data_IF_928226836365
#
_entry.id   IF_928226836365
#
_cell.length_a   1.000
_cell.length_b   1.000
_cell.length_c   1.000
_cell.angle_alpha   90.00
_cell.angle_beta   90.00
_cell.angle_gamma   90.00
#
_symmetry.space_group_name_H-M   'P 1'
#
loop_
_entity.id
_entity.type
_entity.pdbx_description
1 polymer ?
#
# COMPACT_ATOMS: atom_id res chain seq x y z
N UNK A 1 10.39 -29.88 48.26
CA UNK A 1 10.31 -30.06 46.95
C UNK A 1 9.19 -29.85 46.08
N UNK A 2 8.31 -28.83 46.18
CA UNK A 2 7.16 -28.52 45.13
C UNK A 2 7.16 -28.76 44.34
N UNK A 3 5.77 -30.00 44.01
CA UNK A 3 5.46 -30.40 42.58
C UNK A 3 5.14 -29.22 41.62
N UNK A 4 4.59 -28.84 41.96
CA UNK A 4 4.39 -27.61 41.00
C UNK A 4 5.34 -26.98 40.28
N UNK A 5 6.36 -26.67 40.78
CA UNK A 5 7.59 -25.82 39.97
C UNK A 5 8.16 -26.88 39.15
N UNK A 6 8.21 -28.32 39.53
CA UNK A 6 8.82 -29.06 39.01
C UNK A 6 8.22 -29.17 37.73
N UNK A 7 6.82 -29.16 37.30
CA UNK A 7 5.83 -29.56 36.42
C UNK A 7 5.89 -27.66 35.99
N UNK A 8 6.08 -26.82 36.22
CA UNK A 8 6.56 -25.64 35.43
C UNK A 8 7.72 -25.97 34.71
N UNK A 9 8.73 -26.25 35.22
CA UNK A 9 9.70 -26.66 34.75
C UNK A 9 9.93 -27.46 33.61
N UNK A 10 9.18 -28.49 33.66
CA UNK A 10 9.34 -29.75 32.34
C UNK A 10 8.47 -29.23 31.61
N UNK A 11 7.48 -28.20 31.79
CA UNK A 11 6.65 -27.49 30.60
C UNK A 11 7.43 -26.39 29.91
N UNK A 12 8.20 -25.72 30.81
CA UNK A 12 9.17 -24.89 29.73
C UNK A 12 9.86 -25.72 28.69
N UNK A 13 10.72 -26.78 29.60
CA UNK A 13 11.93 -27.55 28.74
C UNK A 13 11.33 -28.22 27.90
N UNK A 14 10.16 -28.51 27.63
CA UNK A 14 9.85 -29.50 26.87
C UNK A 14 8.78 -28.68 25.76
N UNK A 15 7.91 -27.78 26.12
CA UNK A 15 7.40 -27.24 25.32
C UNK A 15 8.05 -26.01 24.48
N UNK A 16 9.08 -25.82 24.74
CA UNK A 16 9.78 -24.41 24.02
C UNK A 16 10.58 -25.20 22.85
N UNK A 17 10.38 -26.33 22.89
CA UNK A 17 11.51 -26.97 21.57
C UNK A 17 10.85 -27.69 20.80
N UNK A 18 9.49 -28.39 20.75
CA UNK A 18 8.65 -28.87 20.10
C UNK A 18 7.78 -28.05 18.93
N UNK A 19 7.85 -27.05 19.58
CA UNK A 19 6.20 -26.11 18.90
C UNK A 19 6.79 -24.71 18.88
N UNK A 20 7.44 -24.16 17.67
CA UNK A 20 7.52 -22.87 17.41
C UNK A 20 8.45 -22.10 17.51
N UNK A 21 9.76 -22.37 17.79
CA UNK A 21 10.99 -22.04 17.65
C UNK A 21 11.22 -21.22 16.63
N UNK A 22 11.09 -22.06 15.79
CA UNK A 22 11.02 -21.44 14.13
C UNK A 22 9.81 -20.56 13.87
N UNK A 23 8.53 -20.87 14.10
CA UNK A 23 7.22 -19.81 13.88
C UNK A 23 7.60 -18.76 14.47
N UNK A 24 8.19 -18.50 15.61
CA UNK A 24 8.22 -17.28 16.50
C UNK A 24 9.41 -16.60 16.01
N UNK A 25 10.71 -17.23 15.68
CA UNK A 25 11.98 -16.63 15.00
C UNK A 25 11.47 -16.45 13.90
N UNK A 26 11.10 -16.81 12.76
CA UNK A 26 10.57 -16.20 11.77
C UNK A 26 9.36 -15.00 11.27
N UNK A 27 8.74 -14.78 12.60
CA UNK A 27 8.05 -13.70 12.81
C UNK A 27 9.20 -12.81 13.12
N UNK A 28 10.07 -12.42 13.79
CA UNK A 28 10.96 -12.12 14.38
C UNK A 28 11.72 -11.36 14.06
N UNK A 29 11.98 -12.55 12.57
CA UNK A 29 13.40 -11.77 12.06
C UNK A 29 13.02 -11.20 10.59
N UNK A 30 13.47 -9.85 10.34
CA UNK A 30 12.57 -9.83 8.71
C UNK A 30 13.44 -11.03 8.12
N UNK A 31 12.54 -11.32 7.02
CA UNK A 31 13.21 -12.34 6.16
C UNK A 31 14.38 -11.61 5.28
N UNK A 32 15.37 -12.48 5.33
CA UNK A 32 16.45 -11.72 4.25
C UNK A 32 15.46 -11.40 2.79
N UNK A 33 15.39 -10.08 2.44
CA UNK A 33 15.06 -9.56 1.39
C UNK A 33 15.41 -9.90 0.55
N UNK A 34 15.65 -11.42 -0.45
CA UNK A 34 14.97 -11.98 -1.57
C UNK A 34 13.94 -11.72 -1.83
N UNK A 35 13.22 -10.60 -2.59
CA UNK A 35 12.35 -10.28 -2.77
C UNK A 35 11.55 -11.36 -3.45
N UNK A 36 10.49 -11.63 -2.19
CA UNK A 36 8.97 -12.59 -2.41
C UNK A 36 8.44 -12.17 -3.18
N UNK A 37 8.40 -12.20 -4.27
CA UNK A 37 7.26 -11.54 -5.44
C UNK A 37 7.92 -11.06 -6.53
N UNK A 38 7.38 -10.61 -7.84
CA UNK A 38 7.46 -10.05 -8.82
C UNK A 38 8.22 -8.44 -8.76
N UNK A 39 7.99 -7.85 -7.97
CA UNK A 39 9.12 -6.54 -7.92
C UNK A 39 10.44 -6.74 -7.45
N UNK A 40 11.26 -6.20 -7.99
CA UNK A 40 12.60 -5.75 -7.52
C UNK A 40 12.73 -4.84 -6.12
N UNK A 41 13.91 -4.87 -5.46
CA UNK A 41 13.60 -3.79 -4.17
C UNK A 41 14.00 -2.83 -4.75
N UNK A 42 14.37 -2.22 -5.51
CA UNK A 42 14.27 -1.01 -6.03
C UNK A 42 13.18 -0.20 -6.27
N UNK A 43 12.04 -1.82 -7.04
CA UNK A 43 10.41 -0.92 -7.17
C UNK A 43 9.73 -0.61 -6.19
N UNK A 44 10.00 -1.48 -5.16
CA UNK A 44 9.35 -1.82 -3.61
C UNK A 44 9.97 -0.47 -3.26
N UNK A 45 11.01 0.04 -3.40
CA UNK A 45 11.54 1.23 -2.18
C UNK A 45 11.13 2.34 -3.50
N UNK A 46 10.76 2.14 -4.54
CA UNK A 46 9.98 3.35 -5.57
C UNK A 46 8.75 3.58 -5.31
N UNK A 47 8.03 2.54 -4.54
CA UNK A 47 6.28 2.70 -4.28
C UNK A 47 6.58 3.11 -2.69
N UNK A 48 7.45 2.71 -2.08
CA UNK A 48 7.87 3.19 -0.58
C UNK A 48 7.78 4.87 -0.77
N UNK A 49 8.40 5.02 -1.61
CA UNK A 49 8.92 6.83 -1.86
C UNK A 49 7.68 7.57 -2.44
N UNK A 50 6.93 6.77 -2.88
CA UNK A 50 5.74 7.28 -3.99
C UNK A 50 4.52 7.20 -2.97
N UNK A 51 4.26 6.51 -1.97
CA UNK A 51 3.48 6.19 -0.79
C UNK A 51 3.78 7.61 -0.37
N UNK A 52 5.26 7.57 0.54
CA UNK A 52 5.40 8.55 1.47
C UNK A 52 5.28 10.05 0.83
N UNK A 53 5.28 10.21 -0.66
CA UNK A 53 4.72 11.32 -1.06
C UNK A 53 3.24 11.67 -1.16
N UNK A 54 2.77 10.63 -1.44
CA UNK A 54 1.15 10.72 -1.22
C UNK A 54 0.84 10.88 0.03
N UNK A 55 1.17 10.34 1.07
CA UNK A 55 0.92 10.26 2.47
C UNK A 55 2.09 9.96 2.96
N UNK A 56 2.50 10.90 3.51
CA UNK A 56 4.05 11.44 4.79
C UNK A 56 3.28 11.21 5.82
N UNK A 57 4.32 11.04 6.56
CA UNK A 57 4.20 11.09 8.33
C UNK A 57 3.57 12.76 8.65
N UNK A 58 3.21 12.58 9.24
CA UNK A 58 2.47 13.45 10.38
C UNK A 58 2.37 13.75 11.67
N UNK A 59 2.06 14.47 12.69
CA UNK A 59 2.08 14.56 13.69
C UNK A 59 1.11 13.57 14.03
N UNK A 60 0.00 12.95 13.50
CA UNK A 60 -0.47 11.82 13.82
C UNK A 60 -0.48 10.51 13.17
N UNK A 61 0.10 10.44 12.76
CA UNK A 61 -0.06 8.88 12.00
C UNK A 61 1.48 8.91 11.20
N UNK A 62 2.01 7.74 11.17
CA UNK A 62 2.92 7.86 10.11
C UNK A 62 2.78 7.62 8.78
N UNK A 63 3.74 7.48 7.77
CA UNK A 63 3.70 7.81 6.61
C UNK A 63 3.27 5.95 5.74
N UNK A 64 3.31 6.07 4.76
CA UNK A 64 2.99 5.27 4.12
C UNK A 64 4.56 4.69 3.89
N UNK A 65 5.53 4.97 3.81
CA UNK A 65 6.60 4.86 3.80
C UNK A 65 7.44 3.52 4.76
N UNK A 66 6.74 4.02 6.20
CA UNK A 66 6.60 3.61 7.62
C UNK A 66 5.86 2.30 7.51
N UNK A 67 4.79 2.46 6.48
CA UNK A 67 3.82 0.80 6.49
C UNK A 67 4.40 0.09 5.66
N UNK A 68 5.22 0.78 4.71
CA UNK A 68 6.42 -0.42 4.04
C UNK A 68 4.95 -0.93 2.62
N UNK A 69 3.94 0.11 2.12
CA UNK A 69 3.08 -0.08 1.16
C UNK A 69 3.43 -0.84 0.21
N UNK A 70 5.00 -0.15 -0.67
CA UNK A 70 5.36 -1.21 -1.36
C UNK A 70 5.66 -2.76 -1.34
N UNK A 71 5.90 -3.09 0.18
CA UNK A 71 6.13 -4.81 -0.08
C UNK A 71 5.09 -5.44 0.38
N UNK A 72 3.79 -4.57 0.74
CA UNK A 72 2.29 -5.30 1.14
C UNK A 72 1.82 -5.18 -0.64
N UNK A 73 1.84 -3.91 -1.35
CA UNK A 73 1.65 -4.29 -2.89
C UNK A 73 2.62 -5.48 -3.62
N UNK A 74 3.67 -5.83 -3.23
CA UNK A 74 4.40 -6.68 -3.93
C UNK A 74 3.61 -8.30 -3.95
N UNK A 75 3.49 -8.35 -2.99
CA UNK A 75 2.22 -9.83 -2.08
C UNK A 75 1.27 -9.77 -3.12
N UNK A 76 0.49 -8.67 -2.94
CA UNK A 76 -1.02 -8.48 -3.49
C UNK A 76 -0.57 -8.86 -5.37
N UNK A 77 -0.04 -8.06 -5.31
CA UNK A 77 0.24 -8.02 -7.13
C UNK A 77 0.81 -9.64 -7.47
N UNK A 78 1.94 -10.02 -6.72
CA UNK A 78 2.37 -11.90 -6.93
C UNK A 78 1.15 -12.42 -6.80
N UNK A 79 0.21 -12.12 -5.67
CA UNK A 79 -0.69 -13.41 -5.18
C UNK A 79 -1.97 -13.19 -5.90
N UNK A 80 -2.25 -12.04 -6.69
CA UNK A 80 -3.48 -11.73 -6.79
C UNK A 80 -4.28 -11.32 -8.38
N UNK A 81 -2.74 -10.82 -8.80
CA UNK A 81 -2.88 -10.38 -10.13
C UNK A 81 -2.83 -11.01 -11.21
N UNK A 82 -3.15 -11.10 -12.21
CA UNK A 82 -2.69 -12.07 -13.72
C UNK A 82 -1.51 -11.46 -14.37
N UNK A 83 -1.07 -11.73 -15.49
CA UNK A 83 0.35 -11.97 -15.93
C UNK A 83 0.41 -10.05 -16.73
N UNK A 84 -0.57 -10.40 -17.84
CA UNK A 84 -0.91 -9.19 -18.13
C UNK A 84 -1.15 -7.66 -16.98
N UNK A 85 -1.93 -7.80 -16.23
CA UNK A 85 -2.03 -6.68 -15.09
C UNK A 85 -0.42 -6.67 -14.08
N UNK A 86 0.59 -7.59 -13.68
CA UNK A 86 1.66 -7.62 -13.65
C UNK A 86 2.82 -6.64 -14.40
N UNK A 87 2.33 -6.96 -15.72
CA UNK A 87 3.76 -6.75 -16.59
C UNK A 87 2.52 -4.57 -16.80
N UNK A 88 1.99 -4.25 -16.75
CA UNK A 88 1.20 -2.94 -16.52
C UNK A 88 1.53 -2.23 -15.43
N UNK A 89 1.54 -3.00 -14.64
CA UNK A 89 2.25 -2.64 -12.88
C UNK A 89 3.74 -1.64 -13.40
N UNK A 90 4.40 -2.70 -13.98
CA UNK A 90 6.04 -2.62 -13.86
C UNK A 90 6.27 -1.59 -14.95
N UNK A 91 5.42 -1.70 -16.10
CA UNK A 91 5.71 -0.67 -17.10
C UNK A 91 4.89 1.07 -16.64
N UNK A 92 3.89 0.76 -15.39
CA UNK A 92 3.71 2.11 -14.79
C UNK A 92 4.59 2.66 -13.92
N UNK A 93 5.66 1.45 -13.09
CA UNK A 93 6.68 1.76 -12.28
C UNK A 93 7.80 2.44 -13.55
N UNK A 94 7.89 1.89 -14.67
CA UNK A 94 9.05 2.72 -15.98
C UNK A 94 8.48 4.21 -16.33
N UNK A 95 7.18 4.39 -16.52
CA UNK A 95 6.69 5.33 -16.91
C UNK A 95 6.98 6.73 -16.05
N UNK A 96 6.67 6.24 -14.76
CA UNK A 96 6.97 7.26 -13.40
C UNK A 96 8.61 8.11 -13.97
N UNK A 97 9.42 7.22 -13.77
CA UNK A 97 10.27 7.21 -14.10
C UNK A 97 10.62 8.14 -15.55
N UNK A 98 10.69 7.75 -16.42
CA UNK A 98 10.33 8.70 -17.41
C UNK A 98 10.02 9.80 -17.68
N UNK A 99 8.87 9.97 -17.34
CA UNK A 99 7.92 11.06 -16.97
C UNK A 99 8.52 12.34 -16.00
N UNK A 100 8.97 11.58 -14.65
CA UNK A 100 10.25 12.72 -13.52
C UNK A 100 11.15 12.82 -14.16
N UNK A 101 12.18 11.66 -15.23
CA UNK A 101 13.34 12.36 -16.14
C UNK A 101 13.21 13.50 -17.20
N UNK A 102 11.96 13.56 -17.61
CA UNK A 102 11.56 15.07 -18.45
C UNK A 102 11.30 16.18 -18.33
N UNK A 103 10.60 15.99 -16.89
CA UNK A 103 10.22 17.16 -15.91
C UNK A 103 11.14 17.79 -15.09
N UNK A 104 11.54 16.94 -13.88
CA UNK A 104 12.55 17.12 -13.05
C UNK A 104 14.23 16.92 -13.57
N UNK A 105 14.33 16.21 -14.34
CA UNK A 105 15.55 16.16 -15.07
C UNK A 105 16.70 14.69 -13.83
N UNK A 106 15.82 13.96 -13.35
CA UNK A 106 16.29 13.47 -12.22
C UNK A 106 15.73 12.11 -11.96
N UNK A 107 15.81 10.97 -11.86
CA UNK A 107 14.74 9.69 -11.37
C UNK A 107 13.92 10.03 -10.21
N UNK A 108 12.81 9.46 -10.04
CA UNK A 108 12.24 10.10 -8.68
C UNK A 108 13.01 9.68 -7.10
N UNK A 109 13.97 8.64 -7.51
CA UNK A 109 14.22 8.66 -6.39
C UNK A 109 15.17 9.43 -5.80
N UNK A 110 15.67 9.60 -7.26
CA UNK A 110 17.13 10.93 -6.60
C UNK A 110 16.39 12.21 -6.28
N UNK A 111 14.85 12.41 -6.75
CA UNK A 111 14.77 13.91 -6.35
C UNK A 111 14.19 14.58 -4.82
N UNK A 112 14.23 15.40 -4.88
CA UNK A 112 13.88 16.21 -3.16
C UNK A 112 12.44 16.24 -3.06
N UNK A 113 12.36 16.11 -2.00
CA UNK A 113 10.76 16.27 -1.17
C UNK A 113 9.82 16.99 -1.94
N UNK A 114 10.67 18.15 -2.35
CA UNK A 114 9.52 19.08 -2.99
C UNK A 114 9.26 18.85 -4.71
N UNK A 115 9.74 18.51 -4.91
CA UNK A 115 10.10 18.67 -6.37
C UNK A 115 9.58 17.22 -6.43
N UNK A 116 9.51 16.13 -5.96
CA UNK A 116 8.62 14.65 -5.80
C UNK A 116 7.24 14.89 -5.64
N UNK A 117 6.75 16.00 -4.32
CA UNK A 117 5.12 16.48 -4.15
C UNK A 117 5.04 17.24 -5.52
N UNK A 118 5.91 18.04 -6.12
CA UNK A 118 5.48 19.01 -7.24
C UNK A 118 5.23 18.15 -8.35
N UNK A 119 5.92 16.96 -8.75
CA UNK A 119 5.82 16.25 -9.54
C UNK A 119 4.38 15.40 -9.91
N UNK A 120 4.33 14.57 -8.79
CA UNK A 120 2.96 13.47 -8.90
C UNK A 120 1.57 14.64 -8.40
N UNK A 121 2.05 15.68 -7.79
CA UNK A 121 0.64 16.49 -7.76
C UNK A 121 0.28 16.95 -9.42
N UNK A 122 1.20 17.42 -10.11
CA UNK A 122 0.76 17.83 -11.45
C UNK A 122 0.71 16.34 -12.30
N UNK A 123 1.33 15.32 -12.04
CA UNK A 123 0.42 13.87 -12.48
C UNK A 123 -0.60 13.39 -12.25
N UNK A 124 -1.03 13.28 -10.74
CA UNK A 124 -2.71 13.12 -10.23
C UNK A 124 -3.41 14.26 -11.03
N UNK A 125 -2.93 15.62 -11.44
CA UNK A 125 -4.02 16.28 -12.10
C UNK A 125 -4.33 15.90 -13.00
N UNK A 126 -3.15 15.41 -13.88
CA UNK A 126 -2.96 14.97 -15.83
C UNK A 126 -3.88 13.49 -15.76
N UNK A 127 -3.64 12.91 -14.34
CA UNK A 127 -4.47 11.47 -14.71
C UNK A 127 -5.86 11.85 -14.44
N UNK A 128 -6.43 12.64 -13.41
CA UNK A 128 -7.96 13.19 -13.22
C UNK A 128 -8.46 13.47 -14.47
N UNK A 129 -8.15 14.62 -15.30
CA UNK A 129 -8.52 14.87 -16.68
C UNK A 129 -8.55 14.18 -17.69
N UNK A 130 -7.65 13.40 -17.43
CA UNK A 130 -7.82 11.66 -18.25
C UNK A 130 -9.02 11.51 -18.09
N UNK A 131 -8.92 10.37 -16.74
CA UNK A 131 -10.07 10.12 -16.60
C UNK A 131 -11.52 10.15 -16.79
N UNK A 132 -11.83 11.66 -16.56
CA UNK A 132 -12.86 12.57 -16.51
C UNK A 132 -12.90 12.59 -18.22
N UNK A 133 -12.33 13.02 -19.10
CA UNK A 133 -12.74 12.65 -20.79
C UNK A 133 -12.73 11.34 -21.22
N UNK A 134 -12.14 10.45 -20.65
CA UNK A 134 -12.03 8.95 -20.69
C UNK A 134 -13.64 8.28 -20.34
N UNK A 135 -14.25 8.78 -19.19
CA UNK A 135 -15.72 8.15 -18.72
C UNK A 135 -16.42 9.05 -19.57
N UNK A 136 -16.24 10.55 -20.48
CA UNK A 136 -17.44 11.22 -21.12
C UNK A 136 -17.20 10.35 -22.10
N UNK A 137 -16.11 9.99 -22.71
CA UNK A 137 -16.40 9.00 -24.19
C UNK A 137 -16.25 8.03 -24.53
N UNK A 138 -16.07 7.15 -22.60
CA UNK A 138 -16.85 5.77 -22.25
C UNK A 138 -18.19 5.60 -22.50
N UNK A 139 -19.20 6.21 -21.85
CA UNK A 139 -20.64 6.60 -21.83
C UNK A 139 -21.08 6.80 -23.13
N UNK A 140 -20.38 7.71 -23.89
CA UNK A 140 -21.42 7.70 -25.03
C UNK A 140 -21.35 6.54 -25.74
N UNK A 141 -19.87 5.97 -25.91
CA UNK A 141 -19.40 4.72 -27.15
C UNK A 141 -20.51 3.71 -26.39
N UNK A 142 -20.50 3.50 -25.26
CA UNK A 142 -21.67 2.36 -24.73
C UNK A 142 -22.98 2.74 -24.91
N UNK A 143 -23.62 4.00 -24.93
CA UNK A 143 -24.94 4.05 -25.93
C UNK A 143 -25.00 3.80 -26.73
N UNK A 144 -24.17 3.45 -27.87
CA UNK A 144 -23.92 3.24 -29.17
C UNK A 144 -23.73 1.96 -29.63
N UNK A 145 -23.00 1.05 -28.59
CA UNK A 145 -22.11 -0.57 -29.07
C UNK A 145 -22.58 -1.23 -27.77
N UNK A 146 -23.00 -2.50 -27.76
CA UNK A 146 -23.44 -3.21 -26.67
C UNK A 146 -22.55 -4.07 -26.55
N UNK A 147 -21.48 -3.98 -27.10
CA UNK A 147 -19.60 -4.37 -27.19
C UNK A 147 -18.85 -4.03 -26.32
N UNK A 148 -19.37 -2.75 -25.90
CA UNK A 148 -18.64 -1.90 -25.38
C UNK A 148 -17.20 -2.32 -24.80
N UNK A 149 -15.96 -1.99 -25.01
CA UNK A 149 -14.87 -2.26 -24.16
C UNK A 149 -13.92 -1.24 -23.50
N UNK A 150 -14.37 -0.61 -22.32
CA UNK A 150 -13.84 0.47 -22.22
C UNK A 150 -12.44 0.82 -22.39
N UNK A 151 -12.06 2.17 -22.38
CA UNK A 151 -10.34 2.39 -22.91
C UNK A 151 -9.71 2.01 -21.51
N UNK A 152 -8.57 2.06 -21.41
CA UNK A 152 -7.41 1.93 -20.39
C UNK A 152 -7.50 2.59 -19.55
N UNK A 153 -7.31 3.21 -18.15
CA UNK A 153 -7.15 4.29 -17.33
C UNK A 153 -5.55 4.75 -17.53
N UNK A 154 -5.50 6.20 -17.13
CA UNK A 154 -4.14 6.52 -16.62
C UNK A 154 -3.32 5.70 -15.92
N UNK A 155 -1.81 5.11 -16.66
CA UNK A 155 -1.31 4.32 -15.52
C UNK A 155 -1.30 5.12 -14.36
N UNK A 156 -1.10 5.92 -13.72
CA UNK A 156 -1.14 6.27 -12.25
C UNK A 156 -2.44 6.31 -11.63
N UNK A 157 -3.28 6.30 -12.35
CA UNK A 157 -4.65 6.10 -11.36
C UNK A 157 -4.41 4.42 -10.51
N UNK A 158 -4.15 3.69 -11.31
CA UNK A 158 -4.29 2.43 -10.97
C UNK A 158 -3.12 2.18 -9.37
N UNK A 159 -2.07 2.64 -9.76
CA UNK A 159 -0.48 2.73 -8.98
C UNK A 159 -0.99 3.62 -7.80
N UNK A 160 -2.01 4.87 -7.82
CA UNK A 160 -2.19 5.62 -6.81
C UNK A 160 -3.12 5.02 -5.69
N UNK A 161 -4.24 4.48 -6.00
CA UNK A 161 -5.49 3.61 -6.03
C UNK A 161 -4.71 2.30 -5.07
N UNK A 162 -3.67 1.36 -5.37
CA UNK A 162 -3.00 0.39 -4.78
C UNK A 162 -2.26 1.20 -3.87
N UNK A 163 -1.80 1.96 -3.42
CA UNK A 163 -0.77 2.66 -2.62
C UNK A 163 -1.94 2.72 -1.46
N UNK A 164 -2.94 3.80 -1.74
CA UNK A 164 -3.69 4.14 -0.69
C UNK A 164 -4.69 3.12 -0.53
N UNK A 165 -4.89 2.28 -0.97
CA UNK A 165 -5.73 0.53 -0.48
C UNK A 165 -4.62 0.08 0.55
N UNK A 166 -3.23 -0.02 -0.01
CA UNK A 166 -1.88 -0.74 0.86
C UNK A 166 -1.84 -0.13 1.85
N UNK A 167 -1.71 1.38 1.96
CA UNK A 167 -1.63 2.07 3.52
C UNK A 167 -2.86 1.76 4.30
N UNK A 168 -4.26 1.84 3.79
CA UNK A 168 -5.52 2.00 4.57
C UNK A 168 -5.54 0.42 5.06
N UNK A 169 -5.04 -0.75 4.64
CA UNK A 169 -4.84 -1.78 4.88
C UNK A 169 -3.70 -2.64 5.66
N UNK A 170 -2.89 -1.19 6.09
CA UNK A 170 -2.15 -1.78 7.54
C UNK A 170 -2.63 -1.11 8.67
N UNK A 171 -1.41 -1.76 9.51
CA UNK A 171 -1.92 -1.75 10.62
C UNK A 171 -1.52 -0.17 11.55
N UNK A 172 -0.73 0.42 11.00
CA UNK A 172 -0.29 1.98 10.66
C UNK A 172 -1.63 2.76 10.27
N UNK A 173 -2.29 2.62 8.60
CA UNK A 173 -3.41 3.30 8.13
C UNK A 173 -4.54 2.84 9.16
N UNK A 174 -5.01 1.63 9.43
CA UNK A 174 -5.62 1.20 10.67
C UNK A 174 -5.99 1.92 11.76
N UNK A 175 -4.71 2.01 12.65
CA UNK A 175 -4.55 3.00 14.10
C UNK A 175 -4.24 3.65 14.27
N UNK A 176 -3.27 4.47 13.46
CA UNK A 176 -2.90 5.19 13.21
C UNK A 176 -3.23 6.67 12.74
N UNK A 177 -3.62 6.02 11.72
CA UNK A 177 -4.69 7.10 10.55
C UNK A 177 -5.71 7.35 11.05
N UNK A 178 -6.63 6.14 10.84
CA UNK A 178 -8.16 6.05 11.41
C UNK A 178 -8.22 5.24 12.87
N UNK A 179 -9.62 5.45 13.02
CA UNK A 179 -9.59 4.45 14.31
C UNK A 179 -10.32 3.39 14.21
N UNK A 180 -9.71 1.97 14.51
CA UNK A 180 -9.82 0.80 14.40
C UNK A 180 -10.66 0.38 15.68
N UNK A 181 -11.61 -0.04 15.83
CA UNK A 181 -12.27 -1.07 16.79
C UNK A 181 -12.72 -2.69 16.17
N UNK A 182 -12.13 -3.41 17.20
CA UNK A 182 -11.38 -4.54 16.96
C UNK A 182 -12.66 -5.23 16.53
N UNK A 183 -14.21 -5.23 17.22
CA UNK A 183 -15.45 -5.63 17.75
C UNK A 183 -16.42 -4.75 17.72
N UNK A 184 -17.04 -4.16 16.57
CA UNK A 184 -18.09 -2.85 16.47
C UNK A 184 -19.39 -3.70 17.34
N UNK A 185 -19.43 -4.13 18.59
CA UNK A 185 -20.60 -4.75 19.12
C UNK A 185 -21.72 -4.03 19.44
N UNK A 186 -21.82 -2.52 18.64
CA UNK A 186 -23.23 -2.15 18.92
C UNK A 186 -23.25 -1.12 17.64
N UNK A 187 -24.20 -1.02 16.95
CA UNK A 187 -23.73 -0.49 16.24
C UNK A 187 -24.75 1.46 16.55
N UNK A 188 -23.89 2.67 16.42
CA UNK A 188 -24.45 3.80 16.88
C UNK A 188 -24.60 4.94 15.73
N UNK A 189 -25.15 4.67 15.35
CA UNK A 189 -25.95 5.69 14.04
C UNK A 189 -25.63 7.29 13.90
N UNK A 190 -25.15 7.67 15.43
CA UNK A 190 -24.87 9.36 15.96
C UNK A 190 -23.73 9.29 16.64
N UNK A 191 -22.70 9.87 16.50
CA UNK A 191 -21.28 9.74 17.09
C UNK A 191 -20.94 11.05 17.06
N UNK A 192 -20.91 11.85 17.85
CA UNK A 192 -20.24 13.14 18.11
C UNK A 192 -18.87 13.29 17.66
N UNK A 193 -19.43 14.26 16.21
CA UNK A 193 -18.09 14.70 15.44
C UNK A 193 -17.28 15.66 16.34
N UNK A 194 -16.19 15.75 16.57
CA UNK A 194 -15.10 17.37 16.57
C UNK A 194 -14.69 17.13 15.36
N UNK A 195 -14.37 18.70 15.17
CA UNK A 195 -13.25 18.72 13.95
C UNK A 195 -11.86 18.46 14.38
N UNK A 196 -11.36 17.80 13.66
CA UNK A 196 -10.12 16.70 13.64
C UNK A 196 -10.07 15.37 13.76
N UNK A 197 -11.59 14.89 14.22
CA UNK A 197 -12.01 13.69 14.51
C UNK A 197 -11.45 12.41 13.03
N UNK A 198 -10.53 11.39 13.57
CA UNK A 198 -10.61 10.84 12.46
C UNK A 198 -11.21 9.92 12.28
N UNK A 199 -11.13 9.41 10.94
CA UNK A 199 -12.70 8.81 10.32
C UNK A 199 -12.36 7.43 10.74
N UNK A 200 -13.24 6.28 10.99
CA UNK A 200 -13.24 5.14 11.43
C UNK A 200 -12.65 4.15 10.23
N UNK A 201 -12.10 2.40 10.73
CA UNK A 201 -11.71 1.98 10.25
C UNK A 201 -12.33 1.36 9.17
#
# INVERSE_FOLDING_TARGET
MDRRELLKSIAILTGGTLIGADALLSSFTNPDHKAIGILSLSQVNLLNEIGETILPTTAKSKGAKAANVGALMNVIITDCYQKEEQTRILESLKQVNIEAFETIKKTFLSAGKSERHQFLTALDQKAYHFQKEKQIKDNEARKSDDKFVASPNHYFTGLKQLILWAYFNSEIGATEALRFVSVPTRYEGCVPYHKGDRAWY
#
